data_IF_825003205683
#
_entry.id   IF_825003205683
#
_cell.length_a   1.000
_cell.length_b   1.000
_cell.length_c   1.000
_cell.angle_alpha   90.00
_cell.angle_beta   90.00
_cell.angle_gamma   90.00
#
_symmetry.space_group_name_H-M   'P 1'
#
loop_
_entity.id
_entity.type
_entity.pdbx_description
1 polymer ?
#
# COMPACT_ATOMS: atom_id res chain seq x y z
N UNK A 1 -1.08 -2.31 26.03
CA UNK A 1 -1.64 -2.25 24.29
C UNK A 1 -0.54 -2.26 23.71
N UNK A 2 -0.06 -3.33 22.88
CA UNK A 2 0.74 -2.81 21.63
C UNK A 2 0.30 -1.87 20.55
N UNK A 3 1.05 -0.52 20.11
CA UNK A 3 0.60 0.08 19.90
C UNK A 3 0.93 0.06 18.37
N UNK A 4 1.94 -0.54 17.47
CA UNK A 4 1.99 -0.96 16.57
C UNK A 4 1.25 -2.02 15.88
N UNK A 5 0.18 -2.64 16.60
CA UNK A 5 -0.67 -3.69 16.26
C UNK A 5 -1.96 -2.86 16.04
N UNK A 6 -2.55 -2.14 16.34
CA UNK A 6 -3.78 -1.40 15.94
C UNK A 6 -3.83 -0.84 14.79
N UNK A 7 -4.95 -0.89 14.39
CA UNK A 7 -5.63 -0.29 13.07
C UNK A 7 -4.90 1.55 13.15
N UNK A 8 -4.84 1.86 12.06
CA UNK A 8 -4.79 3.09 11.36
C UNK A 8 -6.17 3.83 12.11
N UNK A 9 -7.37 3.49 11.95
CA UNK A 9 -8.58 4.03 12.43
C UNK A 9 -9.05 3.83 14.04
N UNK A 10 -8.47 2.94 14.48
CA UNK A 10 -8.63 3.15 16.11
C UNK A 10 -7.32 4.07 16.41
N UNK A 11 -6.27 4.06 15.89
CA UNK A 11 -5.43 5.07 16.59
C UNK A 11 -5.99 6.44 16.16
N UNK A 12 -6.83 6.90 15.14
CA UNK A 12 -7.36 8.10 14.86
C UNK A 12 -8.24 8.38 15.77
N UNK A 13 -9.17 7.24 16.37
CA UNK A 13 -10.48 7.09 17.65
C UNK A 13 -9.75 7.72 18.81
N UNK A 14 -8.71 7.10 19.08
CA UNK A 14 -7.73 7.23 20.40
C UNK A 14 -7.01 8.54 20.04
N UNK A 15 -6.14 9.30 19.41
CA UNK A 15 -6.07 10.58 19.35
C UNK A 15 -7.09 11.42 19.07
N UNK A 16 -8.65 11.18 18.92
CA UNK A 16 -9.24 12.10 19.20
C UNK A 16 -10.13 12.17 20.10
N UNK A 17 -9.93 11.25 20.90
CA UNK A 17 -9.56 11.33 22.74
C UNK A 17 -9.27 11.63 23.32
N UNK A 18 -7.77 12.13 22.64
CA UNK A 18 -6.57 11.93 23.33
C UNK A 18 -5.56 11.33 24.12
N UNK A 19 -6.21 10.05 24.12
CA UNK A 19 -5.68 8.70 24.95
C UNK A 19 -4.64 8.29 23.95
N UNK A 20 -3.96 8.82 22.95
CA UNK A 20 -2.88 8.65 21.99
C UNK A 20 -2.44 10.44 21.32
N UNK A 21 -1.25 10.28 21.46
CA UNK A 21 -0.70 11.10 20.38
C UNK A 21 -0.17 10.76 19.50
N UNK A 22 -0.21 11.25 18.01
CA UNK A 22 0.96 11.27 16.76
C UNK A 22 1.98 11.13 17.09
N UNK A 23 2.77 12.20 18.00
CA UNK A 23 4.12 11.39 18.40
C UNK A 23 4.48 10.39 18.66
N UNK A 24 3.85 9.98 20.02
CA UNK A 24 3.52 8.17 20.90
C UNK A 24 3.75 7.40 19.54
N UNK A 25 2.57 7.75 18.84
CA UNK A 25 2.42 6.80 17.69
C UNK A 25 3.52 6.49 16.37
N UNK A 26 4.21 7.30 16.28
CA UNK A 26 5.07 7.40 15.14
C UNK A 26 6.53 6.71 16.06
N UNK A 27 6.60 7.53 17.19
CA UNK A 27 8.23 6.88 18.27
C UNK A 27 7.72 5.29 18.08
N UNK A 28 6.82 4.71 18.63
CA UNK A 28 6.47 2.59 18.27
C UNK A 28 6.42 2.22 16.72
N UNK A 29 6.55 2.69 16.05
CA UNK A 29 6.97 2.38 14.32
C UNK A 29 8.21 2.55 14.37
N UNK A 30 8.79 3.88 14.45
CA UNK A 30 10.95 4.22 14.82
C UNK A 30 11.56 2.87 15.00
N UNK A 31 10.63 2.48 16.63
CA UNK A 31 11.37 1.93 17.44
C UNK A 31 11.13 0.37 16.93
N UNK A 32 9.99 0.08 16.47
CA UNK A 32 9.91 -1.11 15.71
C UNK A 32 10.91 -1.01 14.27
N UNK A 33 10.74 -0.28 13.79
CA UNK A 33 11.92 0.00 12.24
C UNK A 33 13.03 0.08 12.87
N UNK A 34 13.55 0.05 13.83
CA UNK A 34 15.07 0.11 14.25
C UNK A 34 15.34 -1.14 14.86
N UNK A 35 14.32 -1.72 15.17
CA UNK A 35 14.68 -3.39 15.24
C UNK A 35 14.69 -4.08 14.46
N UNK A 36 13.69 -4.01 13.55
CA UNK A 36 13.62 -5.06 12.39
C UNK A 36 14.33 -4.88 10.83
N UNK A 37 14.22 -3.54 10.51
CA UNK A 37 14.96 -3.12 9.24
C UNK A 37 16.52 -4.01 9.33
N UNK A 38 17.00 -4.16 9.84
CA UNK A 38 18.68 -4.98 9.65
C UNK A 38 18.53 -6.60 9.10
N UNK A 39 16.86 -6.68 9.35
CA UNK A 39 16.45 -8.33 8.99
C UNK A 39 15.74 -7.87 7.88
N UNK A 40 14.68 -7.34 7.86
CA UNK A 40 13.85 -7.00 6.99
C UNK A 40 14.50 -6.35 5.95
N UNK A 41 15.06 -5.28 5.96
CA UNK A 41 15.56 -4.54 4.48
C UNK A 41 14.27 -3.49 3.72
N UNK A 42 13.06 -3.21 4.63
CA UNK A 42 11.66 -2.80 3.69
C UNK A 42 12.05 -1.38 3.35
N UNK A 43 13.23 -0.66 4.08
CA UNK A 43 13.01 1.00 3.95
C UNK A 43 14.69 1.40 3.23
N UNK A 44 14.75 1.97 1.89
CA UNK A 44 15.71 2.69 1.71
C UNK A 44 15.93 4.34 2.06
N UNK A 45 14.58 4.79 2.42
CA UNK A 45 15.25 5.94 3.27
C UNK A 45 14.35 6.27 4.24
N UNK A 46 14.41 6.29 5.72
CA UNK A 46 13.86 7.10 6.79
C UNK A 46 14.49 8.42 7.46
N UNK A 47 14.36 8.85 7.82
CA UNK A 47 14.63 10.20 8.64
C UNK A 47 13.74 10.29 9.99
N UNK A 48 13.62 9.89 10.73
CA UNK A 48 13.05 9.75 12.55
C UNK A 48 12.71 11.25 12.78
N UNK A 49 13.81 12.13 12.81
CA UNK A 49 13.46 13.46 13.65
C UNK A 49 12.54 14.33 12.50
N UNK A 50 12.84 14.29 11.44
CA UNK A 50 11.81 14.13 10.18
C UNK A 50 10.39 13.68 10.60
N UNK A 51 10.31 11.95 10.77
CA UNK A 51 8.96 11.78 11.48
C UNK A 51 8.55 13.00 12.15
N UNK A 52 8.77 12.44 13.10
CA UNK A 52 8.47 13.46 14.55
C UNK A 52 8.25 14.51 14.63
N UNK A 53 8.78 15.64 14.03
CA UNK A 53 8.46 16.58 13.74
C UNK A 53 7.37 17.02 13.06
N UNK A 54 6.93 15.97 11.79
CA UNK A 54 5.53 15.83 11.19
C UNK A 54 4.70 15.30 12.53
N UNK A 55 4.87 14.67 13.48
CA UNK A 55 3.94 14.04 14.40
C UNK A 55 3.76 15.15 15.58
N UNK A 56 4.70 15.76 15.78
CA UNK A 56 3.94 16.92 16.75
C UNK A 56 3.48 18.39 16.21
N UNK A 57 3.88 18.29 14.74
CA UNK A 57 2.67 19.16 14.53
C UNK A 57 1.43 18.87 14.17
N UNK A 58 0.99 17.50 13.96
CA UNK A 58 -0.21 16.70 13.64
C UNK A 58 -0.97 17.08 14.89
N UNK A 59 -0.24 16.56 15.91
CA UNK A 59 -0.50 16.95 17.41
C UNK A 59 -1.46 18.35 17.27
N UNK A 60 -0.37 19.40 17.37
CA UNK A 60 -0.75 20.83 17.56
C UNK A 60 -2.07 21.04 16.74
N UNK A 61 -1.98 20.86 15.36
CA UNK A 61 -2.93 20.73 14.69
C UNK A 61 -4.24 20.05 15.37
N UNK A 62 -4.36 19.05 15.66
CA UNK A 62 -5.66 18.29 16.57
C UNK A 62 -6.14 19.41 17.63
N UNK A 63 -5.27 19.42 18.03
CA UNK A 63 -5.95 20.93 19.57
C UNK A 63 -6.38 21.74 19.19
N UNK A 64 -5.89 22.27 17.97
CA UNK A 64 -6.48 23.58 17.44
C UNK A 64 -8.05 23.24 15.97
N UNK A 65 -8.13 22.06 15.92
CA UNK A 65 -9.35 21.61 15.34
C UNK A 65 -8.70 21.76 14.09
N UNK A 66 -7.32 21.39 13.57
CA UNK A 66 -7.59 22.35 11.69
C UNK A 66 -6.96 21.01 11.20
N UNK A 67 -6.45 19.37 11.71
CA UNK A 67 -5.96 18.29 11.38
C UNK A 67 -7.61 18.27 10.32
N UNK A 68 -6.71 17.21 9.23
CA UNK A 68 -7.19 16.26 7.98
C UNK A 68 -7.65 15.09 8.44
N UNK A 69 -8.40 14.08 7.87
CA UNK A 69 -8.97 12.50 7.92
C UNK A 69 -7.94 11.93 8.36
N UNK A 70 -6.28 11.93 8.02
CA UNK A 70 -5.67 11.18 7.90
C UNK A 70 -4.41 11.91 9.43
N UNK A 71 -5.03 13.07 9.45
CA UNK A 71 -3.97 13.83 10.77
C UNK A 71 -3.06 13.03 11.90
N UNK A 72 -2.11 13.13 11.61
CA UNK A 72 -0.92 11.81 12.50
C UNK A 72 -0.84 10.41 12.12
N UNK A 73 -1.59 10.07 10.99
CA UNK A 73 -1.06 8.79 10.50
C UNK A 73 0.32 8.81 10.10
N UNK A 74 1.33 7.46 10.29
CA UNK A 74 2.10 7.62 9.23
C UNK A 74 1.86 6.43 8.05
N UNK A 75 2.51 7.04 7.16
CA UNK A 75 2.49 6.21 5.78
C UNK A 75 4.14 5.90 5.30
N UNK A 76 4.20 5.08 4.48
CA UNK A 76 5.39 4.33 3.65
C UNK A 76 4.69 3.98 2.47
N UNK A 77 5.79 4.68 1.31
CA UNK A 77 6.16 5.36 0.09
C UNK A 77 6.76 4.92 -1.03
N UNK A 78 6.50 3.88 -1.60
CA UNK A 78 7.22 3.08 -2.61
C UNK A 78 8.23 4.23 -3.30
N UNK A 79 9.16 3.77 -3.11
CA UNK A 79 10.58 4.60 -4.12
C UNK A 79 10.58 4.67 -5.21
N UNK A 80 9.30 4.79 -5.72
CA UNK A 80 9.08 5.37 -7.22
C UNK A 80 8.33 6.58 -7.47
N UNK A 81 7.66 7.05 -6.20
CA UNK A 81 7.05 8.05 -5.88
C UNK A 81 7.41 9.10 -5.31
N UNK A 82 7.46 10.12 -6.20
CA UNK A 82 8.02 11.49 -5.97
C UNK A 82 7.35 12.54 -4.70
N UNK A 83 8.61 12.67 -3.62
CA UNK A 83 8.43 13.20 -2.45
C UNK A 83 9.58 14.31 -2.25
N UNK A 84 9.16 15.42 -2.27
CA UNK A 84 10.09 16.50 -2.64
C UNK A 84 10.73 17.18 -1.31
N UNK A 85 10.84 16.11 -0.21
CA UNK A 85 11.58 16.18 0.86
C UNK A 85 12.39 14.86 1.65
N UNK A 86 12.51 13.93 0.35
CA UNK A 86 13.08 12.64 0.44
C UNK A 86 13.66 12.33 -1.34
N UNK A 87 14.75 11.53 -0.74
CA UNK A 87 15.29 11.03 -2.46
C UNK A 87 14.35 9.98 -2.97
N UNK A 88 14.22 9.91 -4.02
CA UNK A 88 12.98 9.04 -4.80
C UNK A 88 14.25 8.18 -6.08
N UNK A 89 15.00 7.29 -5.75
CA UNK A 89 15.61 6.55 -6.48
C UNK A 89 15.66 5.35 -7.21
N UNK A 90 14.28 5.15 -7.36
CA UNK A 90 13.40 4.16 -7.92
C UNK A 90 14.41 2.55 -8.10
N UNK A 91 14.90 2.36 -7.14
CA UNK A 91 15.42 1.39 -6.32
C UNK A 91 16.39 0.87 -7.58
N UNK A 92 17.31 2.38 -8.20
CA UNK A 92 18.42 2.01 -8.75
C UNK A 92 19.88 2.53 -8.89
N UNK A 93 20.83 2.55 -8.55
CA UNK A 93 21.94 2.76 -8.96
C UNK A 93 22.27 4.38 -9.46
N UNK A 94 21.43 4.40 -10.87
CA UNK A 94 21.61 5.48 -11.94
C UNK A 94 20.57 6.69 -11.31
N UNK A 95 20.10 6.05 -10.51
CA UNK A 95 19.14 7.62 -9.58
C UNK A 95 19.45 7.68 -7.98
N UNK A 96 20.89 7.32 -8.22
CA UNK A 96 21.05 7.59 -6.62
C UNK A 96 21.24 8.86 -6.15
N UNK A 97 20.64 9.43 -5.29
CA UNK A 97 20.50 11.13 -4.77
C UNK A 97 19.82 11.21 -5.47
N UNK A 98 18.40 11.02 -6.49
CA UNK A 98 17.58 11.95 -6.92
C UNK A 98 16.87 12.69 -6.26
N UNK A 99 16.68 13.91 -5.91
CA UNK A 99 15.97 14.40 -5.36
C UNK A 99 14.67 15.34 -6.29
N UNK A 100 13.50 15.06 -5.95
CA UNK A 100 12.80 15.28 -6.52
C UNK A 100 12.08 17.26 -6.12
N UNK A 101 11.52 17.62 -7.23
CA UNK A 101 11.59 19.11 -6.71
C UNK A 101 10.23 19.20 -6.29
N UNK A 102 9.22 18.42 -6.61
CA UNK A 102 7.68 18.50 -5.94
C UNK A 102 7.17 17.28 -5.47
N UNK A 103 6.37 17.22 -4.81
CA UNK A 103 5.59 15.82 -4.50
C UNK A 103 4.54 15.14 -5.41
N UNK A 104 4.54 14.31 -5.67
CA UNK A 104 3.51 13.49 -6.51
C UNK A 104 2.19 13.90 -6.12
N UNK A 105 1.46 13.85 -7.39
CA UNK A 105 0.00 14.23 -6.79
C UNK A 105 -1.06 13.12 -5.51
N UNK A 106 -0.97 12.27 -5.32
CA UNK A 106 -1.22 11.70 -4.06
C UNK A 106 -0.16 11.37 -2.73
N UNK A 107 1.23 12.39 -2.98
CA UNK A 107 1.35 12.63 -2.26
C UNK A 107 1.19 14.13 -1.12
N UNK A 108 0.79 14.86 -2.43
CA UNK A 108 0.14 16.16 -1.94
C UNK A 108 -1.17 15.76 -1.05
N UNK A 109 -1.99 15.32 -1.92
CA UNK A 109 -3.52 15.00 -1.24
C UNK A 109 -3.43 14.22 0.19
N UNK A 110 -2.69 13.46 0.78
CA UNK A 110 -2.16 12.84 1.38
C UNK A 110 -1.44 13.87 2.68
N UNK A 111 -0.62 14.38 2.48
CA UNK A 111 0.14 15.36 3.32
C UNK A 111 -0.81 16.47 3.69
N UNK A 112 -1.79 16.85 2.72
CA UNK A 112 -2.87 17.49 3.15
C UNK A 112 -4.00 17.44 3.63
N UNK A 113 -4.18 16.04 3.96
CA UNK A 113 -5.17 15.32 4.75
C UNK A 113 -4.26 14.99 6.04
N UNK A 114 -3.46 15.27 6.35
CA UNK A 114 -2.77 15.38 7.60
C UNK A 114 -1.63 13.87 7.67
N UNK A 115 -1.72 12.97 6.84
CA UNK A 115 -0.58 12.26 7.09
C UNK A 115 0.96 12.58 7.41
N UNK A 116 1.30 11.72 7.59
CA UNK A 116 2.85 11.68 7.99
C UNK A 116 3.99 10.72 7.03
N UNK A 117 4.47 11.09 5.91
CA UNK A 117 4.83 10.49 5.28
C UNK A 117 6.52 9.67 6.14
N UNK A 118 6.45 8.65 6.61
CA UNK A 118 7.50 7.97 7.24
C UNK A 118 8.62 8.08 6.80
N UNK A 119 8.99 7.11 5.22
CA UNK A 119 9.73 6.99 4.36
C UNK A 119 9.57 6.58 3.26
N UNK A 120 11.02 6.23 2.76
CA UNK A 120 10.83 5.53 1.12
C UNK A 120 11.05 3.79 1.39
N UNK A 121 10.15 3.14 0.78
CA UNK A 121 10.12 1.69 0.86
C UNK A 121 10.79 1.39 -0.22
N UNK A 122 11.39 0.26 -0.21
CA UNK A 122 12.37 -0.79 -1.46
C UNK A 122 11.44 -1.05 -2.50
N UNK A 123 11.54 -0.56 -3.31
CA UNK A 123 10.95 -0.95 -4.79
C UNK A 123 11.87 -2.37 -5.93
N UNK A 124 11.47 -2.98 -6.31
CA UNK A 124 12.41 -3.92 -7.35
C UNK A 124 13.26 -2.61 -8.04
N UNK A 125 14.39 -2.78 -8.34
CA UNK A 125 14.97 -2.05 -9.74
C UNK A 125 13.91 -1.48 -10.44
N UNK A 126 13.92 -0.24 -10.78
CA UNK A 126 12.76 0.63 -11.96
C UNK A 126 11.24 0.04 -12.11
N UNK A 127 10.87 -0.31 -10.49
CA UNK A 127 9.98 -1.37 -10.51
C UNK A 127 9.59 -2.60 -11.65
N UNK A 128 10.36 -3.05 -12.08
CA UNK A 128 10.74 -4.11 -12.88
C UNK A 128 11.06 -5.61 -11.91
N UNK A 129 11.92 -6.66 -12.64
CA UNK A 129 11.99 -7.76 -11.70
C UNK A 129 13.44 -8.05 -10.96
N UNK A 130 14.37 -7.35 -11.34
CA UNK A 130 15.22 -7.29 -10.42
C UNK A 130 14.99 -7.31 -8.39
N UNK A 131 15.26 -8.10 -7.93
CA UNK A 131 14.88 -8.24 -6.46
C UNK A 131 15.67 -7.05 -5.66
N UNK A 132 15.09 -6.08 -5.21
CA UNK A 132 15.40 -5.26 -3.98
C UNK A 132 16.52 -6.38 -2.47
N UNK A 133 17.13 -5.60 -1.65
CA UNK A 133 17.25 -6.35 -0.43
C UNK A 133 16.49 -7.03 0.41
N UNK A 134 14.95 -6.27 0.38
CA UNK A 134 13.80 -6.77 1.17
C UNK A 134 13.59 -8.46 1.50
N UNK A 135 13.54 -8.68 2.83
CA UNK A 135 12.93 -10.13 2.93
C UNK A 135 11.67 -10.11 3.49
N UNK A 136 11.21 -11.66 3.22
CA UNK A 136 9.51 -11.56 3.83
C UNK A 136 9.33 -11.65 5.25
N UNK A 137 8.75 -10.87 6.06
CA UNK A 137 8.90 -10.59 7.14
C UNK A 137 8.43 -12.54 8.05
N UNK A 138 7.38 -12.95 7.07
CA UNK A 138 6.89 -13.96 7.63
C UNK A 138 8.15 -14.99 7.72
N UNK A 139 9.10 -15.27 6.77
CA UNK A 139 10.29 -16.37 6.33
C UNK A 139 11.27 -15.23 6.07
N UNK A 140 12.14 -14.98 6.53
CA UNK A 140 13.55 -14.31 6.49
C UNK A 140 14.48 -14.79 5.22
N UNK A 141 14.17 -16.14 4.76
CA UNK A 141 14.72 -16.53 3.62
C UNK A 141 14.15 -16.82 2.39
N UNK A 142 12.81 -16.04 2.35
CA UNK A 142 11.44 -16.21 1.23
C UNK A 142 11.53 -14.82 0.94
N UNK A 143 11.29 -14.55 -0.50
CA UNK A 143 11.24 -13.14 -0.79
C UNK A 143 9.33 -12.71 -0.73
N UNK A 144 9.42 -10.92 -0.13
CA UNK A 144 7.92 -10.49 0.06
C UNK A 144 7.34 -10.79 -1.20
N UNK A 145 7.69 -10.67 -2.53
CA UNK A 145 7.01 -10.20 -3.47
C UNK A 145 7.70 -9.34 -4.18
N UNK A 146 7.18 -8.51 -5.37
CA UNK A 146 7.76 -7.09 -5.89
C UNK A 146 6.32 -6.93 -6.77
N UNK A 147 6.73 -5.68 -7.12
CA UNK A 147 7.98 -4.79 -7.00
C UNK A 147 8.10 -3.95 -5.80
N UNK A 148 6.72 -3.63 -4.88
CA UNK A 148 6.61 -3.13 -3.82
C UNK A 148 6.53 -3.72 -3.06
N UNK A 149 7.89 -4.60 -2.74
CA UNK A 149 8.48 -5.02 -1.70
C UNK A 149 8.68 -4.59 -0.63
N UNK A 150 8.97 -3.53 -0.28
CA UNK A 150 9.02 -2.77 0.84
C UNK A 150 7.69 -2.21 1.63
N UNK A 151 7.10 -2.10 1.23
CA UNK A 151 5.87 -1.41 1.14
C UNK A 151 5.21 -2.14 1.75
N UNK A 152 4.94 -3.69 0.85
CA UNK A 152 4.18 -4.70 1.91
C UNK A 152 4.99 -5.47 3.34
N UNK A 153 6.38 -5.01 3.02
CA UNK A 153 6.98 -6.16 4.43
C UNK A 153 7.12 -5.02 5.03
N UNK A 154 6.94 -3.86 5.19
CA UNK A 154 6.76 -2.68 5.92
C UNK A 154 5.52 -3.11 7.11
N UNK A 155 4.53 -2.89 6.24
CA UNK A 155 2.37 -2.94 6.96
C UNK A 155 2.79 -4.43 7.45
N UNK A 156 3.45 -5.75 6.73
CA UNK A 156 3.45 -6.34 7.38
C UNK A 156 4.28 -7.13 8.87
N UNK A 157 5.33 -6.84 9.34
CA UNK A 157 6.23 -6.55 10.18
C UNK A 157 5.76 -5.43 10.99
N UNK A 158 4.83 -4.70 11.27
CA UNK A 158 4.08 -3.58 11.73
C UNK A 158 5.40 -2.80 12.09
N UNK A 159 5.81 -2.11 11.21
CA UNK A 159 6.92 -1.31 10.58
C UNK A 159 6.22 0.52 10.64
N UNK A 160 4.94 -0.35 10.18
CA UNK A 160 3.95 1.45 9.17
C UNK A 160 2.46 0.45 9.33
N UNK A 161 1.81 1.33 9.83
CA UNK A 161 -0.06 0.47 9.33
C UNK A 161 -0.38 0.86 7.90
N UNK A 162 0.25 1.60 7.33
CA UNK A 162 -0.20 2.07 6.08
C UNK A 162 0.92 2.23 4.78
N UNK A 163 0.80 2.03 3.66
CA UNK A 163 1.77 1.96 2.88
C UNK A 163 0.88 2.07 1.57
N UNK A 164 1.88 3.02 0.18
CA UNK A 164 1.64 3.15 -0.91
C UNK A 164 2.74 1.90 -1.53
N UNK A 165 2.06 1.30 -2.51
CA UNK A 165 2.76 1.07 -3.50
C UNK A 165 2.07 1.12 -5.13
N UNK A 166 2.56 0.20 -6.12
CA UNK A 166 2.23 0.73 -7.44
C UNK A 166 2.48 -0.64 -8.20
N UNK A 167 1.23 -0.88 -9.27
CA UNK A 167 1.11 -2.29 -9.79
C UNK A 167 0.55 -1.85 -11.80
N UNK A 168 1.88 -2.54 -11.85
CA UNK A 168 1.36 -2.64 -13.76
C UNK A 168 0.84 -3.99 -14.15
N UNK A 169 2.21 -4.76 -13.30
CA UNK A 169 1.22 -6.42 -13.31
C UNK A 169 0.52 -7.15 -12.17
N UNK A 170 1.41 -6.96 -11.51
CA UNK A 170 0.82 -7.56 -9.84
C UNK A 170 1.67 -7.38 -8.74
N UNK A 171 2.30 -6.14 -8.70
CA UNK A 171 3.35 -5.57 -7.48
C UNK A 171 2.16 -5.07 -6.92
N UNK A 172 1.18 -5.07 -6.69
CA UNK A 172 0.39 -4.51 -5.81
C UNK A 172 -0.20 -5.56 -4.73
N UNK A 173 -0.65 -6.82 -5.61
CA UNK A 173 -1.74 -7.99 -4.86
C UNK A 173 -0.72 -9.00 -4.90
N UNK A 174 0.47 -8.74 -5.79
CA UNK A 174 1.35 -10.61 -5.35
C UNK A 174 2.10 -10.33 -4.32
N UNK A 175 2.81 -8.66 -3.58
CA UNK A 175 3.35 -8.37 -2.36
C UNK A 175 2.66 -8.65 -0.88
N UNK A 176 1.47 -8.19 -1.13
CA UNK A 176 0.13 -8.12 -0.84
C UNK A 176 -0.10 -10.01 0.24
N UNK A 177 0.03 -10.95 -1.29
CA UNK A 177 -0.47 -11.76 -1.36
C UNK A 177 0.76 -12.95 -0.20
N UNK A 178 1.73 -12.86 -0.44
CA UNK A 178 3.00 -12.97 -0.16
C UNK A 178 3.06 -12.73 1.37
N UNK A 179 2.93 -11.70 1.92
CA UNK A 179 3.38 -11.34 3.30
C UNK A 179 1.95 -11.73 4.11
N UNK A 180 0.86 -12.31 3.19
CA UNK A 180 -0.19 -12.11 4.58
C UNK A 180 -1.08 -10.96 4.78
N UNK A 181 -0.79 -9.88 4.07
CA UNK A 181 -1.53 -8.32 4.24
C UNK A 181 -2.63 -7.95 2.97
N UNK A 182 -3.36 -6.91 3.80
CA UNK A 182 -4.59 -6.74 2.51
C UNK A 182 -3.59 -5.81 1.51
N UNK A 183 -4.00 -5.85 -0.03
CA UNK A 183 -3.59 -5.02 -0.72
C UNK A 183 -4.62 -4.37 -1.81
N UNK A 184 -4.75 -3.58 -1.82
CA UNK A 184 -5.80 -2.62 -2.99
C UNK A 184 -4.98 -2.24 -4.32
N UNK A 185 -5.76 -2.70 -5.00
CA UNK A 185 -5.31 -2.16 -6.95
C UNK A 185 -6.59 -1.55 -7.24
N UNK A 186 -6.91 -0.09 -7.17
CA UNK A 186 -7.74 0.32 -7.54
C UNK A 186 -8.24 0.18 -8.98
N UNK A 187 -9.26 0.82 -9.64
CA UNK A 187 -9.83 0.81 -11.02
C UNK A 187 -8.75 1.91 -11.80
N UNK A 188 -8.25 1.05 -12.57
CA UNK A 188 -7.60 2.36 -13.54
C UNK A 188 -8.27 3.72 -13.96
N UNK A 189 -7.27 4.42 -13.82
CA UNK A 189 -7.29 6.24 -13.78
C UNK A 189 -8.00 6.73 -12.79
N UNK A 190 -8.28 5.73 -11.56
CA UNK A 190 -8.85 6.78 -10.18
C UNK A 190 -7.99 7.33 -9.23
N UNK A 191 -6.69 7.13 -9.33
CA UNK A 191 -5.52 7.46 -8.36
C UNK A 191 -4.56 7.79 -9.43
N UNK A 192 -4.22 9.51 -9.41
CA UNK A 192 -3.05 9.85 -10.19
C UNK A 192 -2.14 9.10 -10.16
N UNK A 193 -1.30 9.42 -10.85
CA UNK A 193 0.18 8.40 -11.10
C UNK A 193 1.02 9.51 -11.43
N UNK A 194 0.40 11.22 -11.50
CA UNK A 194 1.60 12.50 -11.52
C UNK A 194 2.29 12.16 -10.85
N UNK A 195 3.82 12.51 -10.93
CA UNK A 195 5.03 12.44 -10.23
C UNK A 195 4.98 10.55 -9.76
N UNK A 196 5.14 9.80 -10.30
CA UNK A 196 4.95 8.19 -10.22
C UNK A 196 6.32 8.31 -11.35
N UNK A 197 7.58 7.36 -10.92
CA UNK A 197 8.00 6.31 -12.16
C UNK A 197 7.17 5.72 -13.37
N UNK A 198 6.80 6.10 -14.15
CA UNK A 198 5.94 4.84 -15.26
C UNK A 198 6.97 3.62 -16.02
N UNK A 199 6.22 3.40 -15.74
CA UNK A 199 6.53 1.35 -16.75
C UNK A 199 5.68 1.57 -17.70
N UNK A 200 4.67 1.69 -17.60
CA UNK A 200 3.24 1.28 -18.70
C UNK A 200 2.32 2.16 -18.61
N UNK A 201 1.87 2.88 -19.21
CA UNK A 201 0.96 4.24 -19.68
C UNK A 201 -0.25 3.71 -19.07
N UNK A 202 -0.73 2.57 -19.53
CA UNK A 202 -1.94 1.92 -19.97
C UNK A 202 -2.25 0.93 -18.48
N UNK A 203 -1.17 0.41 -18.07
CA UNK A 203 -1.57 -0.66 -16.92
C UNK A 203 -0.99 -0.16 -15.74
N UNK A 204 -0.29 1.11 -15.23
CA UNK A 204 -0.02 1.87 -14.28
C UNK A 204 -0.89 1.94 -13.17
N UNK A 205 -0.60 1.28 -11.90
CA UNK A 205 -1.82 1.98 -10.42
C UNK A 205 -1.12 2.35 -9.15
N UNK A 206 -1.15 3.15 -8.76
CA UNK A 206 -0.93 3.52 -7.39
C UNK A 206 -2.12 2.52 -6.40
N UNK A 207 -1.37 1.70 -5.71
CA UNK A 207 -1.97 0.64 -4.63
C UNK A 207 -1.87 1.43 -3.34
N UNK A 208 -2.99 0.41 -2.36
CA UNK A 208 -2.73 0.68 -0.90
C UNK A 208 -2.24 -0.29 -0.20
N UNK A 209 -1.60 -0.39 0.75
CA UNK A 209 -1.64 -1.53 2.17
C UNK A 209 -1.97 -1.36 3.34
N UNK A 210 -2.68 -2.20 4.12
CA UNK A 210 -3.10 -1.81 5.48
C UNK A 210 -3.16 -3.44 5.87
N UNK A 211 -3.40 -3.47 7.33
CA UNK A 211 -4.19 -4.68 7.55
C UNK A 211 -5.50 -4.54 8.12
N UNK A 212 -6.04 -3.86 7.73
CA UNK A 212 -7.69 -4.24 7.89
C UNK A 212 -7.73 -2.90 6.59
N UNK A 213 -9.70 -3.70 6.36
CA UNK A 213 -10.19 -2.96 5.37
C UNK A 213 -10.35 -1.79 5.52
N UNK A 214 -11.05 -1.43 6.62
CA UNK A 214 -11.45 0.31 6.90
C UNK A 214 -10.16 1.13 7.14
N UNK A 215 -8.69 0.87 7.05
CA UNK A 215 -7.70 1.38 6.68
C UNK A 215 -7.29 1.64 5.13
N UNK A 216 -7.60 0.46 4.58
CA UNK A 216 -7.88 0.55 3.29
C UNK A 216 -8.89 1.53 2.69
N UNK A 217 -9.97 1.85 3.24
CA UNK A 217 -10.83 2.62 2.74
C UNK A 217 -10.63 3.82 3.08
N UNK A 218 -9.79 4.16 4.26
CA UNK A 218 -9.74 5.39 4.86
C UNK A 218 -8.79 6.32 3.55
N UNK A 219 -7.61 5.47 3.42
CA UNK A 219 -6.54 5.62 2.33
C UNK A 219 -7.50 6.41 0.97
N UNK A 220 -7.60 5.43 0.72
CA UNK A 220 -8.88 5.43 -0.53
C UNK A 220 -9.56 6.93 -0.48
N UNK A 221 -10.16 7.00 0.37
CA UNK A 221 -10.90 8.22 0.61
C UNK A 221 -9.86 9.76 0.20
N UNK A 222 -9.02 9.44 0.36
CA UNK A 222 -8.28 10.76 0.08
C UNK A 222 -7.64 11.20 -1.31
N UNK A 223 -7.17 9.48 -1.50
CA UNK A 223 -6.07 9.38 -2.72
C UNK A 223 -6.96 9.15 -3.88
N UNK A 224 -8.14 8.49 -4.06
CA UNK A 224 -9.00 8.69 -4.98
C UNK A 224 -9.79 9.95 -5.40
N UNK A 225 -9.06 10.56 -6.28
CA UNK A 225 -9.63 12.18 -6.73
C UNK A 225 -8.73 12.42 -7.52
N UNK A 226 -9.60 13.30 -8.76
CA UNK A 226 -8.78 13.51 -9.91
C UNK A 226 -8.15 14.24 -10.36
N UNK A 227 -6.85 14.18 -11.08
CA UNK A 227 -5.71 15.26 -11.36
C UNK A 227 -5.84 15.78 -12.78
N UNK A 228 -6.25 16.59 -13.00
CA UNK A 228 -6.08 17.10 -14.67
C UNK A 228 -4.57 16.83 -15.17
N UNK A 229 -3.33 16.70 -14.47
CA UNK A 229 -2.15 16.36 -15.15
C UNK A 229 -2.12 15.33 -15.27
N UNK A 230 -3.06 13.89 -15.28
CA UNK A 230 -3.23 12.54 -15.34
C UNK A 230 -3.82 12.90 -16.51
N UNK A 231 -2.94 12.63 -17.72
CA UNK A 231 -4.38 12.82 -19.14
C UNK A 231 -5.21 11.27 -19.07
N UNK A 232 -4.44 10.03 -18.56
CA UNK A 232 -5.73 9.16 -18.44
C UNK A 232 -7.08 9.14 -17.41
N UNK A 233 -6.61 9.81 -16.57
CA UNK A 233 -8.27 9.98 -15.50
C UNK A 233 -9.41 10.70 -16.23
N UNK A 234 -10.60 9.70 -16.03
CA UNK A 234 -11.63 10.27 -16.42
C UNK A 234 -12.00 11.39 -15.37
N UNK A 235 -12.80 13.02 -15.63
CA UNK A 235 -12.79 13.52 -14.64
C UNK A 235 -14.55 13.67 -14.20
N UNK A 236 -15.15 13.10 -15.10
CA UNK A 236 -16.32 12.22 -14.63
C UNK A 236 -16.43 10.68 -13.15
N UNK A 237 -15.22 10.47 -13.51
CA UNK A 237 -15.06 9.76 -12.40
C UNK A 237 -15.18 10.65 -10.65
N UNK A 238 -16.31 9.83 -10.13
CA UNK A 238 -16.70 10.46 -8.73
C UNK A 238 -16.35 9.30 -7.54
N UNK A 239 -15.47 9.22 -6.92
CA UNK A 239 -15.37 8.32 -5.71
C UNK A 239 -16.56 8.73 -4.88
N UNK A 240 -17.73 8.19 -4.87
CA UNK A 240 -18.83 8.58 -3.90
C UNK A 240 -19.01 7.20 -2.95
N UNK A 241 -18.30 7.25 -1.64
CA UNK A 241 -18.85 6.30 -0.64
C UNK A 241 -20.29 6.21 -0.14
N UNK A 242 -20.43 5.68 -1.38
CA UNK A 242 -21.91 5.42 -1.43
C UNK A 242 -22.05 3.30 -0.59
N UNK A 243 -22.02 3.35 0.37
CA UNK A 243 -22.82 1.74 0.81
C UNK A 243 -23.77 1.33 -0.19
N UNK A 244 -23.35 0.85 -1.43
CA UNK A 244 -24.34 0.39 -1.79
C UNK A 244 -24.44 -1.33 -1.03
N UNK A 245 -25.20 -0.76 -0.28
CA UNK A 245 -26.01 -2.32 0.30
C UNK A 245 -26.74 -3.16 -0.45
N UNK A 246 -25.70 -4.04 -1.27
CA UNK A 246 -26.27 -5.19 -1.88
C UNK A 246 -26.21 -6.19 -1.07
N UNK A 247 -27.61 -6.29 -0.16
CA UNK A 247 -27.98 -7.58 0.72
C UNK A 247 -27.93 -8.96 0.48
N UNK A 248 -27.58 -9.42 -0.87
CA UNK A 248 -27.02 -10.61 -1.66
C UNK A 248 -26.33 -10.40 -2.38
N UNK A 249 -24.73 -10.54 -2.20
CA UNK A 249 -24.00 -10.68 -3.25
C UNK A 249 -23.69 -12.00 -3.50
N UNK A 250 -23.46 -12.16 -5.07
CA UNK A 250 -22.61 -13.27 -5.69
C UNK A 250 -21.46 -13.71 -5.34
N UNK A 251 -21.06 -14.77 -5.12
CA UNK A 251 -19.13 -14.81 -5.26
C UNK A 251 -19.37 -15.95 -5.89
N UNK A 252 -17.76 -15.40 -6.49
CA UNK A 252 -17.45 -16.48 -7.82
C UNK A 252 -15.54 -17.06 -7.46
N UNK A 253 -15.36 -18.11 -7.25
CA UNK A 253 -14.18 -19.15 -7.29
C UNK A 253 -14.07 -19.26 -8.75
N UNK A 254 -12.56 -18.30 -9.53
CA UNK A 254 -12.20 -18.73 -10.48
C UNK A 254 -10.77 -19.43 -10.84
N UNK A 255 -10.93 -20.65 -11.01
CA UNK A 255 -9.68 -21.56 -11.18
C UNK A 255 -9.03 -21.03 -12.14
N UNK A 256 -8.11 -19.84 -12.71
CA UNK A 256 -7.17 -19.32 -13.42
C UNK A 256 -6.07 -20.10 -13.99
N UNK A 257 -5.82 -20.08 -15.48
CA UNK A 257 -4.43 -21.10 -16.24
C UNK A 257 -3.49 -21.30 -15.02
N UNK A 258 -2.96 -19.94 -14.17
CA UNK A 258 -1.84 -20.69 -13.34
C UNK A 258 -2.81 -21.88 -11.95
N UNK A 259 -3.40 -21.87 -11.77
CA UNK A 259 -4.37 -22.67 -10.65
C UNK A 259 -3.57 -23.96 -10.57
N UNK A 260 -3.07 -25.08 -11.76
CA UNK A 260 -2.45 -26.06 -11.44
C UNK A 260 -0.86 -25.81 -11.32
N UNK A 261 -0.64 -24.88 -11.37
CA UNK A 261 1.09 -24.64 -10.94
C UNK A 261 1.08 -23.97 -9.72
N UNK A 262 0.64 -23.63 -8.78
CA UNK A 262 0.21 -23.59 -7.10
C UNK A 262 0.35 -24.86 -6.65
N UNK A 263 1.46 -24.32 -5.32
CA UNK A 263 1.56 -25.66 -4.68
C UNK A 263 0.41 -26.48 -4.06
N UNK A 264 0.49 -27.32 -3.84
CA UNK A 264 -0.29 -28.20 -3.24
C UNK A 264 -1.60 -28.09 -2.09
N UNK A 265 -0.39 -27.46 -0.68
CA UNK A 265 -0.86 -26.75 0.37
C UNK A 265 -1.51 -25.57 -0.22
N UNK A 266 -1.37 -24.91 -0.84
CA UNK A 266 -1.89 -23.82 -0.67
C UNK A 266 -3.19 -23.93 -1.30
N UNK A 267 -2.99 -24.67 -2.75
CA UNK A 267 -4.64 -24.93 -3.47
C UNK A 267 -5.56 -25.47 -2.42
N UNK A 268 -4.95 -26.69 -1.41
CA UNK A 268 -5.98 -27.06 -0.44
C UNK A 268 -6.19 -26.60 0.61
N UNK A 269 -5.66 -25.28 1.30
CA UNK A 269 -6.01 -24.32 2.38
C UNK A 269 -7.17 -23.29 1.61
N UNK A 270 -6.94 -23.09 0.33
CA UNK A 270 -8.25 -22.16 -0.91
C UNK A 270 -9.35 -22.92 -0.94
N UNK A 271 -9.35 -24.29 -1.22
CA UNK A 271 -10.84 -25.28 -1.42
C UNK A 271 -11.21 -25.62 0.11
N UNK A 272 -10.50 -25.25 1.21
CA UNK A 272 -11.04 -25.49 2.19
C UNK A 272 -11.40 -23.94 2.61
N UNK A 273 -11.44 -23.18 2.66
CA UNK A 273 -11.53 -21.46 2.71
C UNK A 273 -12.95 -21.95 2.05
N UNK A 274 -12.90 -22.26 0.84
CA UNK A 274 -14.19 -21.69 0.15
C UNK A 274 -15.60 -22.66 0.33
N UNK A 275 -14.95 -23.90 0.33
CA UNK A 275 -15.88 -24.77 1.24
C UNK A 275 -16.77 -24.66 2.75
N UNK A 276 -15.78 -23.89 3.45
CA UNK A 276 -16.61 -22.97 4.84
C UNK A 276 -16.91 -21.93 4.69
N UNK A 277 -16.85 -21.09 3.75
CA UNK A 277 -17.19 -19.96 3.20
C UNK A 277 -18.73 -19.77 3.32
N UNK A 278 -19.27 -18.93 4.47
CA UNK A 278 -20.85 -18.75 4.91
C UNK A 278 -22.29 -18.59 3.80
N UNK A 279 -21.71 -17.99 2.89
CA UNK A 279 -22.13 -17.94 1.47
C UNK A 279 -21.60 -18.64 0.59
N UNK A 280 -22.81 -19.23 -0.89
CA UNK A 280 -22.79 -19.84 -1.96
C UNK A 280 -21.62 -19.34 -2.45
N UNK A 281 -20.58 -19.73 -3.25
CA UNK A 281 -19.81 -19.66 -4.07
C UNK A 281 -19.82 -20.61 -5.22
N UNK A 282 -19.90 -19.88 -6.25
CA UNK A 282 -19.90 -20.83 -8.16
C UNK A 282 -18.49 -20.74 -8.67
N UNK A 283 -18.24 -21.74 -8.87
CA UNK A 283 -16.96 -22.66 -9.07
C UNK A 283 -16.73 -22.16 -10.44
N UNK A 284 -15.75 -20.88 -10.88
CA UNK A 284 -15.95 -21.03 -12.33
C UNK A 284 -14.29 -21.56 -13.29
N UNK A 285 -14.18 -22.41 -13.98
CA UNK A 285 -13.40 -22.73 -14.76
C UNK A 285 -13.05 -21.60 -16.42
N UNK A 286 -11.89 -21.34 -15.98
CA UNK A 286 -11.69 -20.53 -17.19
C UNK A 286 -11.40 -21.49 -18.71
N UNK A 287 -11.98 -21.08 -19.89
CA UNK A 287 -11.35 -22.08 -21.01
C UNK A 287 -10.57 -21.94 -22.11
N UNK A 288 -9.95 -22.58 -22.58
CA UNK A 288 -8.66 -22.54 -23.17
C UNK A 288 -8.29 -21.61 -24.22
N UNK A 289 -8.90 -20.45 -24.14
CA UNK A 289 -8.77 -19.92 -24.90
C UNK A 289 -8.71 -18.22 -24.44
N UNK A 290 -8.70 -18.44 -22.86
CA UNK A 290 -8.18 -17.71 -21.86
C UNK A 290 -6.25 -17.60 -21.65
N UNK A 291 -6.17 -18.92 -21.42
CA UNK A 291 -5.00 -19.41 -21.74
C UNK A 291 -3.73 -19.26 -22.40
N UNK A 292 -4.51 -19.10 -24.32
CA UNK A 292 -3.51 -18.71 -25.11
C UNK A 292 -3.62 -17.04 -25.07
N UNK A 293 -4.85 -16.24 -24.79
CA UNK A 293 -4.30 -14.57 -24.35
C UNK A 293 -3.26 -14.31 -23.32
N UNK A 294 -3.22 -15.06 -22.23
CA UNK A 294 -2.42 -14.65 -21.08
C UNK A 294 -0.97 -15.38 -21.56
N UNK A 295 -0.75 -15.95 -22.66
CA UNK A 295 0.62 -16.59 -22.60
C UNK A 295 0.97 -15.45 -23.90
N UNK A 296 0.76 -14.45 -24.47
CA UNK A 296 0.52 -13.58 -25.22
C UNK A 296 0.92 -12.25 -24.80
N UNK A 297 0.57 -12.14 -23.39
CA UNK A 297 0.77 -10.62 -22.51
C UNK A 297 2.20 -11.02 -21.64
#
# INVERSE_FOLDING_TARGET
>A
MNLIEISAVKALGMMDKGELTSEIYVQAFLDRIKKREPLVGAWTFIEPELALKQARLADKRRVNKKGGVLNGLPIGIKDIIDTKDMPTENGSLFHKGRQPIEDAHLIKLLRDAGAIIMGKCVTTEFALSAPGKTKNPNDLECTPGGSSSGSAAAVCDNMVPLAIGSQTGGSVLRPASYTGILGLKPTFGTISRSGMSAISQRLDHPGIYANTPDDIKLVASVILSYDAKDLDMDSNYIFKNQATSNPSPKFAFIKGPAWSFGDKDMQEEIEKFIANFPMEIETIELGNDFKEEIGRA
#
